data_IF_004897413517
#
_entry.id   IF_004897413517
#
_cell.length_a   1.000
_cell.length_b   1.000
_cell.length_c   1.000
_cell.angle_alpha   90.00
_cell.angle_beta   90.00
_cell.angle_gamma   90.00
#
_symmetry.space_group_name_H-M   'P 1'
#
loop_
_entity.id
_entity.type
_entity.pdbx_description
1 polymer ?
#
# COMPACT_ATOMS: atom_id res chain seq x y z
N UNK A 1 21.58 24.42 -20.57
CA UNK A 1 21.90 23.48 -20.03
C UNK A 1 20.40 23.35 -19.14
N UNK A 2 19.52 22.01 -18.92
CA UNK A 2 18.74 21.70 -18.10
C UNK A 2 19.16 21.76 -16.42
N UNK A 3 18.92 22.67 -15.86
CA UNK A 3 19.76 22.11 -14.56
C UNK A 3 19.36 20.63 -13.83
N UNK A 4 20.40 20.10 -13.31
CA UNK A 4 20.41 18.41 -13.10
C UNK A 4 19.60 18.90 -10.96
N UNK A 5 18.57 18.65 -11.24
CA UNK A 5 18.21 18.32 -9.71
C UNK A 5 18.91 17.20 -8.89
N UNK A 6 18.51 17.54 -7.84
CA UNK A 6 19.20 16.74 -6.71
C UNK A 6 18.00 16.39 -5.70
N UNK A 7 18.48 14.74 -6.02
CA UNK A 7 17.43 13.98 -4.99
C UNK A 7 17.55 13.42 -3.97
N UNK A 8 17.11 13.44 -2.83
CA UNK A 8 17.44 12.61 -1.38
C UNK A 8 16.34 11.47 -1.51
N UNK A 9 16.46 10.07 -1.44
CA UNK A 9 15.81 9.09 -1.75
C UNK A 9 16.23 8.73 0.14
N UNK A 10 14.60 8.42 0.98
CA UNK A 10 14.88 8.08 2.12
C UNK A 10 14.11 7.05 2.97
N UNK A 11 14.55 6.02 2.70
CA UNK A 11 14.10 4.40 3.96
C UNK A 11 12.88 4.16 2.61
N UNK A 12 12.11 3.67 3.35
CA UNK A 12 10.80 2.69 2.55
C UNK A 12 11.60 1.35 1.96
N UNK A 13 10.76 0.60 1.49
CA UNK A 13 10.86 -1.14 0.88
C UNK A 13 11.32 -0.75 -0.61
N UNK A 14 11.19 -1.70 -1.69
CA UNK A 14 11.78 -1.98 -3.12
C UNK A 14 11.14 -1.23 -3.78
N UNK A 15 9.73 -0.66 -3.56
CA UNK A 15 9.09 0.71 -4.38
C UNK A 15 10.59 2.16 -3.90
N UNK A 16 10.37 2.46 -3.31
CA UNK A 16 11.44 3.20 -2.63
C UNK A 16 12.85 2.98 -3.75
N UNK A 17 13.43 1.79 -3.62
CA UNK A 17 14.61 1.37 -4.51
C UNK A 17 14.65 1.81 -5.95
N UNK A 18 13.31 1.17 -6.42
CA UNK A 18 13.38 1.48 -8.00
C UNK A 18 12.60 2.76 -8.19
N UNK A 19 12.11 3.83 -7.11
CA UNK A 19 11.92 5.19 -7.21
C UNK A 19 13.50 5.87 -7.39
N UNK A 20 14.34 5.18 -6.56
CA UNK A 20 15.71 6.16 -6.17
C UNK A 20 16.32 5.48 -7.76
N UNK A 21 16.62 4.38 -8.46
CA UNK A 21 17.01 3.97 -9.72
C UNK A 21 16.01 5.17 -10.91
N UNK A 22 14.76 4.96 -10.75
CA UNK A 22 13.86 5.72 -12.06
C UNK A 22 14.18 7.13 -11.66
N UNK A 23 14.86 8.14 -10.85
CA UNK A 23 15.06 9.37 -11.11
C UNK A 23 16.37 9.41 -11.02
N UNK A 24 17.35 8.48 -11.37
CA UNK A 24 18.81 8.48 -11.61
C UNK A 24 19.17 8.56 -12.72
N UNK A 25 18.20 8.29 -13.50
CA UNK A 25 18.11 8.42 -15.05
C UNK A 25 18.65 9.99 -15.99
N UNK A 26 17.63 10.48 -15.11
CA UNK A 26 17.75 12.02 -15.26
C UNK A 26 18.39 13.08 -14.18
N UNK A 27 18.81 12.48 -13.26
CA UNK A 27 19.14 13.58 -12.15
C UNK A 27 19.91 12.92 -11.43
N UNK A 28 20.35 13.62 -10.75
CA UNK A 28 21.66 13.07 -9.43
C UNK A 28 20.37 12.75 -7.79
N UNK A 29 20.94 11.39 -7.49
CA UNK A 29 20.01 10.66 -6.47
C UNK A 29 21.03 10.27 -5.78
N UNK A 30 20.43 10.59 -4.35
CA UNK A 30 21.04 10.21 -3.51
C UNK A 30 20.19 8.92 -2.97
N UNK A 31 20.54 8.30 -1.80
CA UNK A 31 19.91 7.42 -1.51
C UNK A 31 20.37 6.87 0.27
N UNK A 32 19.44 6.88 0.93
CA UNK A 32 19.40 6.62 2.68
C UNK A 32 18.86 5.80 3.43
N UNK A 33 18.98 5.27 4.27
CA UNK A 33 18.39 3.81 4.71
C UNK A 33 18.32 2.76 4.02
N UNK A 34 18.98 2.52 3.40
CA UNK A 34 19.01 0.93 2.83
C UNK A 34 20.31 0.64 3.14
N UNK A 35 20.54 -0.49 3.80
CA UNK A 35 21.58 -1.31 4.33
C UNK A 35 21.59 -2.01 3.36
N UNK A 36 22.79 -2.90 3.52
CA UNK A 36 23.70 -4.21 2.81
C UNK A 36 23.51 -4.02 1.11
N UNK A 37 23.93 -2.57 0.45
CA UNK A 37 23.77 -2.49 -0.95
C UNK A 37 22.57 -3.05 -1.56
N UNK A 38 21.44 -2.94 -1.22
CA UNK A 38 19.83 -3.21 -1.57
C UNK A 38 19.37 -2.42 -2.86
N UNK A 39 20.23 -1.37 -3.00
CA UNK A 39 20.12 -0.54 -4.23
C UNK A 39 20.59 -0.92 -5.20
N UNK A 40 21.98 -1.27 -5.22
CA UNK A 40 22.65 -2.13 -6.10
C UNK A 40 22.68 -1.10 -8.02
N UNK A 41 22.40 0.00 -8.04
CA UNK A 41 22.33 0.80 -8.52
C UNK A 41 23.72 1.76 -9.01
N UNK A 42 24.51 1.84 -9.89
CA UNK A 42 25.74 2.43 -10.16
C UNK A 42 25.57 4.39 -10.30
N UNK A 43 24.44 4.18 -10.69
CA UNK A 43 23.76 5.61 -10.67
C UNK A 43 23.19 6.83 -9.42
N UNK A 44 23.05 5.69 -8.66
CA UNK A 44 22.45 5.75 -7.06
C UNK A 44 23.41 6.02 -6.55
N UNK A 45 23.40 7.28 -5.99
CA UNK A 45 24.99 7.34 -4.79
C UNK A 45 24.44 7.04 -3.42
N UNK A 46 24.69 5.82 -2.78
CA UNK A 46 24.37 5.40 -1.71
C UNK A 46 25.06 6.08 -0.52
N UNK A 47 24.36 6.76 0.51
CA UNK A 47 24.69 7.92 2.06
C UNK A 47 24.47 6.63 3.15
N UNK A 48 25.09 6.68 3.94
CA UNK A 48 25.00 6.62 5.44
C UNK A 48 23.29 6.75 6.27
N UNK A 49 23.02 6.24 7.27
CA UNK A 49 21.84 6.91 7.77
C UNK A 49 22.35 8.17 8.23
N UNK A 50 23.64 8.32 8.87
CA UNK A 50 23.77 9.95 9.25
C UNK A 50 23.68 11.05 8.15
N UNK A 51 22.96 10.82 7.53
CA UNK A 51 23.09 11.71 5.84
C UNK A 51 23.84 12.63 5.66
N UNK A 52 25.13 12.21 5.78
CA UNK A 52 26.09 13.08 5.27
C UNK A 52 26.27 13.31 3.70
N UNK A 53 25.47 14.58 3.33
CA UNK A 53 25.25 14.80 1.87
C UNK A 53 26.46 15.89 1.25
N UNK A 54 26.89 15.32 0.36
CA UNK A 54 27.72 16.47 -0.24
C UNK A 54 27.58 17.94 -0.66
N UNK A 55 26.04 17.88 -0.78
CA UNK A 55 25.84 18.91 -1.14
C UNK A 55 23.86 18.82 -0.89
N UNK A 56 22.95 19.84 -0.66
CA UNK A 56 21.73 20.29 -0.56
C UNK A 56 20.50 19.99 -1.87
N UNK A 57 19.84 18.88 -1.29
CA UNK A 57 19.04 18.40 -2.02
C UNK A 57 17.75 19.50 -2.49
N UNK A 58 17.08 19.35 -3.73
CA UNK A 58 16.39 20.19 -4.24
C UNK A 58 14.77 19.50 -3.95
N UNK A 59 14.98 18.04 -3.85
CA UNK A 59 13.60 17.23 -3.42
C UNK A 59 14.17 15.88 -2.19
N UNK A 60 13.05 15.88 -1.24
CA UNK A 60 13.33 14.71 -0.17
C UNK A 60 12.36 13.73 -0.90
N UNK A 61 12.18 12.44 -1.00
CA UNK A 61 11.63 11.49 -1.66
C UNK A 61 11.46 10.33 0.38
N UNK A 62 10.17 10.90 0.97
CA UNK A 62 9.84 9.97 1.74
C UNK A 62 8.97 8.02 1.16
N UNK A 63 9.08 7.08 1.86
CA UNK A 63 8.07 6.14 1.63
C UNK A 63 6.82 6.32 2.18
N UNK A 64 5.96 5.14 1.80
CA UNK A 64 4.65 4.93 2.03
C UNK A 64 4.59 3.73 2.94
N UNK A 65 4.04 4.04 4.06
CA UNK A 65 3.97 5.53 4.90
C UNK A 65 5.24 6.08 5.19
N UNK A 66 5.18 7.42 5.25
CA UNK A 66 6.50 8.44 5.33
C UNK A 66 7.31 7.83 6.97
N UNK A 67 5.99 7.95 7.68
CA UNK A 67 6.33 7.65 9.43
C UNK A 67 5.72 6.42 9.79
N UNK A 68 5.97 5.77 11.16
CA UNK A 68 4.89 4.60 11.56
C UNK A 68 4.94 4.93 13.07
N UNK A 69 5.41 5.91 13.35
CA UNK A 69 5.29 6.71 14.34
C UNK A 69 5.16 8.13 15.16
N UNK A 70 5.43 8.55 13.59
CA UNK A 70 5.74 10.34 13.51
C UNK A 70 6.72 11.29 14.41
N UNK A 71 8.14 9.57 14.12
CA UNK A 71 8.99 10.11 14.76
C UNK A 71 10.41 9.93 13.83
N UNK A 72 10.24 8.99 13.31
CA UNK A 72 11.52 8.16 12.45
C UNK A 72 11.02 8.44 10.96
N UNK A 73 11.55 8.52 9.71
CA UNK A 73 11.42 7.45 8.49
C UNK A 73 10.73 6.31 8.78
N UNK A 74 10.17 5.84 8.41
CA UNK A 74 10.03 4.22 7.71
C UNK A 74 10.92 3.72 6.99
N UNK A 75 11.75 3.10 7.67
CA UNK A 75 13.42 2.64 7.14
C UNK A 75 13.36 1.24 7.39
N UNK A 76 12.29 0.02 6.97
CA UNK A 76 12.66 -1.38 7.06
C UNK A 76 13.54 -2.01 6.54
N UNK A 77 14.66 -1.24 5.60
CA UNK A 77 16.20 -2.23 5.49
C UNK A 77 17.42 -1.31 6.11
N UNK A 78 16.64 -0.45 6.87
CA UNK A 78 17.91 0.42 7.81
C UNK A 78 18.08 -0.21 9.44
N UNK A 79 19.37 -0.40 9.61
CA UNK A 79 19.47 -0.90 11.20
C UNK A 79 18.83 0.13 12.36
N UNK A 80 19.69 1.50 11.75
CA UNK A 80 19.60 2.95 12.08
C UNK A 80 18.05 3.97 12.20
N UNK A 81 17.54 4.29 13.24
CA UNK A 81 16.57 5.12 13.04
C UNK A 81 16.57 6.33 12.46
N UNK A 82 16.37 6.60 11.59
CA UNK A 82 16.50 8.13 10.65
C UNK A 82 15.18 9.22 11.44
N UNK A 83 15.99 10.35 12.35
CA UNK A 83 14.95 11.10 12.43
C UNK A 83 14.37 12.45 11.23
N UNK A 84 12.62 12.52 11.16
CA UNK A 84 12.51 13.11 10.56
C UNK A 84 13.00 14.76 10.85
N UNK A 85 12.90 14.89 11.87
CA UNK A 85 13.84 15.88 12.26
C UNK A 85 15.24 16.65 11.43
N UNK A 86 16.43 15.42 11.49
CA UNK A 86 17.20 15.53 10.39
C UNK A 86 17.21 15.92 9.03
N UNK A 87 16.23 16.00 8.46
CA UNK A 87 15.79 16.18 6.92
C UNK A 87 15.74 17.71 6.65
N UNK A 88 15.56 17.80 7.67
CA UNK A 88 15.12 19.77 7.23
C UNK A 88 16.54 20.59 6.85
N UNK A 89 17.82 20.24 7.12
CA UNK A 89 18.94 20.70 6.87
C UNK A 89 19.46 20.24 5.87
N UNK A 90 19.21 19.33 5.10
CA UNK A 90 19.40 19.15 4.03
C UNK A 90 18.72 19.45 2.65
N UNK A 91 17.78 19.91 2.82
CA UNK A 91 16.62 20.70 1.60
C UNK A 91 16.93 21.85 1.75
N UNK A 92 17.06 22.18 0.16
CA UNK A 92 16.88 23.92 -0.18
C UNK A 92 16.05 24.35 0.65
N UNK A 93 16.12 25.92 0.64
CA UNK A 93 14.86 26.83 1.25
C UNK A 93 13.56 26.64 0.19
N UNK A 94 13.82 26.50 -0.99
CA UNK A 94 12.57 26.54 -1.79
C UNK A 94 12.07 24.56 -2.12
N UNK A 95 13.09 24.46 -1.75
CA UNK A 95 13.10 22.46 -1.94
C UNK A 95 11.68 21.88 -1.45
N UNK A 96 11.05 20.87 -1.88
CA UNK A 96 10.09 19.77 -1.43
C UNK A 96 9.85 18.79 -1.04
N UNK A 97 9.67 18.03 0.23
CA UNK A 97 9.44 16.95 0.60
C UNK A 97 8.01 16.41 0.24
N UNK A 98 8.45 15.06 -0.35
CA UNK A 98 7.66 14.58 -0.81
C UNK A 98 7.54 12.95 0.04
N UNK A 99 6.38 12.50 0.30
CA UNK A 99 6.16 11.60 1.14
C UNK A 99 4.61 10.84 1.14
N UNK A 100 4.59 9.43 1.18
CA UNK A 100 3.17 8.78 1.54
C UNK A 100 2.71 8.45 2.64
N UNK A 101 1.14 9.00 3.03
CA UNK A 101 0.50 8.90 3.82
C UNK A 101 1.02 9.36 5.13
N UNK A 102 1.63 11.12 4.98
CA UNK A 102 1.63 11.53 5.98
C UNK A 102 1.08 11.89 7.48
N UNK A 103 1.57 11.38 8.45
CA UNK A 103 0.45 11.53 9.48
C UNK A 103 0.75 13.10 9.72
N UNK A 104 -0.32 13.56 10.71
CA UNK A 104 -0.40 15.04 11.41
C UNK A 104 0.63 15.26 12.34
N UNK A 105 1.22 14.25 13.03
CA UNK A 105 2.84 15.00 13.90
C UNK A 105 3.93 15.28 12.93
N UNK A 106 3.84 13.87 11.84
CA UNK A 106 5.11 14.03 10.55
C UNK A 106 4.61 15.88 9.94
N UNK A 107 3.62 15.82 9.05
CA UNK A 107 2.92 17.13 8.83
C UNK A 107 3.23 18.45 9.98
N UNK A 108 3.38 18.53 11.26
CA UNK A 108 3.31 19.48 12.57
C UNK A 108 4.81 19.22 12.34
N UNK A 109 6.26 18.71 11.84
CA UNK A 109 7.47 18.64 12.34
C UNK A 109 7.97 19.46 11.20
N UNK A 110 7.58 19.03 9.97
CA UNK A 110 7.86 19.71 8.41
C UNK A 110 7.23 21.15 8.46
N UNK A 111 6.19 21.42 8.90
CA UNK A 111 5.18 22.93 8.75
C UNK A 111 5.96 23.74 9.47
N UNK A 112 6.73 23.16 10.86
CA UNK A 112 7.31 24.41 11.97
C UNK A 112 9.04 24.64 11.16
N UNK A 113 9.42 24.16 10.70
CA UNK A 113 10.93 24.14 9.27
C UNK A 113 10.13 25.12 8.48
N UNK A 114 8.89 25.14 8.36
CA UNK A 114 9.00 26.03 7.01
C UNK A 114 9.10 24.87 5.68
N UNK A 115 9.18 23.84 5.71
CA UNK A 115 9.05 22.83 4.52
C UNK A 115 7.65 22.79 3.94
N UNK A 116 7.64 23.33 2.65
CA UNK A 116 7.00 22.34 1.75
C UNK A 116 6.85 20.87 1.54
N UNK A 117 5.62 20.54 2.03
CA UNK A 117 5.23 19.09 2.10
C UNK A 117 4.59 18.40 1.04
N UNK A 118 4.46 17.47 0.23
CA UNK A 118 3.02 16.92 -0.65
C UNK A 118 3.12 15.36 -0.49
N UNK A 119 1.95 15.47 0.10
CA UNK A 119 1.40 13.85 0.12
C UNK A 119 0.96 13.24 -0.81
N UNK A 120 1.97 12.52 -1.86
CA UNK A 120 2.12 11.63 -3.12
C UNK A 120 0.38 11.05 -2.71
N UNK A 121 -0.02 10.60 -1.39
CA UNK A 121 -0.95 9.57 -1.42
C UNK A 121 -2.39 9.54 -1.27
N UNK A 122 -2.51 10.99 -1.53
CA UNK A 122 -3.84 11.40 -1.91
C UNK A 122 -4.29 12.15 -3.54
N UNK A 123 -3.37 11.31 -4.16
CA UNK A 123 -3.25 11.23 -5.68
C UNK A 123 -4.06 10.09 -5.51
N UNK A 124 -5.20 10.02 -6.20
CA UNK A 124 -6.33 8.59 -6.43
C UNK A 124 -5.83 7.70 -7.84
N UNK A 125 -5.24 8.42 -8.71
CA UNK A 125 -4.63 7.72 -9.61
C UNK A 125 -3.57 6.64 -8.88
N UNK A 126 -2.64 7.20 -8.04
CA UNK A 126 -1.94 6.60 -7.45
C UNK A 126 -2.13 5.28 -6.66
N UNK A 127 -3.14 5.64 -6.01
CA UNK A 127 -4.47 4.98 -5.10
C UNK A 127 -5.19 3.80 -5.77
N UNK A 128 -5.30 3.93 -7.01
CA UNK A 128 -6.08 2.82 -8.34
C UNK A 128 -4.87 1.95 -8.59
N UNK A 129 -3.42 2.66 -9.00
CA UNK A 129 -2.39 1.60 -9.64
C UNK A 129 -1.72 0.49 -8.17
N UNK A 130 -1.74 1.29 -7.14
CA UNK A 130 -1.16 0.51 -6.11
C UNK A 130 -2.45 -0.75 -5.62
N UNK A 131 -3.74 -0.40 -5.86
CA UNK A 131 -4.11 -1.40 -5.72
C UNK A 131 -4.35 -3.23 -6.75
N UNK A 132 -3.07 -2.55 -7.46
CA UNK A 132 -2.98 -3.66 -8.59
C UNK A 132 -1.85 -4.95 -7.82
N UNK A 133 -0.45 -4.09 -7.38
CA UNK A 133 0.23 -5.44 -6.81
C UNK A 133 -0.42 -5.86 -5.08
N UNK A 134 -1.52 -5.22 -4.64
CA UNK A 134 -1.94 -5.33 -4.06
C UNK A 134 -3.01 -7.24 -3.97
N UNK A 135 -4.13 -6.80 -4.65
CA UNK A 135 -4.80 -7.39 -5.26
C UNK A 135 -3.79 -8.97 -6.27
N UNK A 136 -2.69 -8.31 -7.04
CA UNK A 136 -1.84 -9.70 -7.56
C UNK A 136 -1.41 -10.42 -6.48
N UNK A 137 -0.97 -10.08 -5.50
CA UNK A 137 -0.49 -10.26 -3.90
C UNK A 137 -1.75 -11.45 -3.60
N UNK A 138 -2.43 -11.04 -3.11
CA UNK A 138 -3.73 -11.50 -2.77
C UNK A 138 -4.05 -12.52 -3.41
N UNK A 139 -3.93 -12.89 -4.88
CA UNK A 139 -4.25 -13.59 -5.34
C UNK A 139 -3.39 -14.70 -5.89
N UNK A 140 -1.66 -14.38 -5.56
CA UNK A 140 -0.94 -15.49 -5.42
C UNK A 140 -0.73 -15.89 -4.16
N UNK A 141 -1.25 -15.36 -3.21
CA UNK A 141 -1.01 -16.13 -1.75
C UNK A 141 -2.36 -17.71 -1.91
N UNK A 142 -3.39 -16.81 -2.62
CA UNK A 142 -5.14 -17.99 -2.59
C UNK A 142 -4.28 -19.16 -3.35
N UNK A 143 -3.77 -18.81 -4.89
CA UNK A 143 -2.90 -20.11 -5.72
C UNK A 143 -1.85 -20.52 -4.69
N UNK A 144 -1.23 -20.40 -3.24
CA UNK A 144 -0.13 -21.06 -2.91
C UNK A 144 -1.28 -21.67 -1.73
N UNK A 145 -1.65 -21.13 -1.28
CA UNK A 145 -2.71 -21.96 0.11
C UNK A 145 -3.72 -22.60 0.03
N UNK A 146 -4.36 -22.53 -1.11
CA UNK A 146 -5.74 -23.42 -2.03
C UNK A 146 -5.23 -24.72 -2.26
N UNK A 147 -5.59 -25.62 -1.65
CA UNK A 147 -5.66 -27.00 -2.19
C UNK A 147 -6.08 -27.27 -3.48
N UNK A 148 -7.08 -26.45 -4.39
CA UNK A 148 -7.78 -26.40 -5.35
C UNK A 148 -7.72 -25.44 -6.37
N UNK A 149 -7.53 -25.16 -7.82
CA UNK A 149 -7.43 -24.10 -8.20
C UNK A 149 -8.58 -23.40 -8.20
N UNK A 150 -8.40 -22.05 -8.39
CA UNK A 150 -9.21 -20.53 -8.36
C UNK A 150 -10.40 -20.68 -9.61
N UNK A 151 -10.56 -21.92 -10.82
CA UNK A 151 -11.05 -22.31 -11.40
C UNK A 151 -12.61 -22.55 -10.90
N UNK A 152 -13.75 -22.03 -11.19
CA UNK A 152 -15.13 -22.51 -10.73
C UNK A 152 -15.37 -22.37 -9.27
N UNK A 153 -14.24 -21.86 -8.97
CA UNK A 153 -14.22 -21.41 -6.93
C UNK A 153 -15.78 -20.50 -6.85
N UNK A 154 -16.40 -20.60 -5.48
CA UNK A 154 -16.97 -19.42 -4.90
C UNK A 154 -16.37 -19.02 -4.03
N UNK A 155 -16.16 -17.61 -4.79
CA UNK A 155 -15.05 -16.45 -3.89
C UNK A 155 -15.97 -15.55 -3.73
N UNK A 156 -15.84 -15.23 -2.80
CA UNK A 156 -16.56 -14.06 -1.81
C UNK A 156 -15.55 -12.79 -1.40
N UNK A 157 -16.03 -11.06 -2.00
CA UNK A 157 -15.28 -10.15 -2.17
C UNK A 157 -16.04 -9.58 -1.12
N UNK A 158 -15.55 -8.63 0.17
CA UNK A 158 -16.33 -7.73 1.11
C UNK A 158 -15.68 -6.47 1.00
N UNK A 159 -16.56 -5.61 0.64
CA UNK A 159 -16.41 -4.12 0.12
C UNK A 159 -16.59 -4.10 -1.75
N UNK A 160 -16.15 -2.87 -2.21
CA UNK A 160 -16.59 -2.45 -3.65
C UNK A 160 -15.83 -1.44 -3.73
N UNK A 161 -14.09 -1.08 -3.41
CA UNK A 161 -13.27 -0.18 -3.16
C UNK A 161 -11.91 -0.55 -4.64
N UNK A 162 -11.09 -0.34 -4.43
CA UNK A 162 -10.42 -0.02 -5.69
C UNK A 162 -9.58 -1.60 -5.91
N UNK A 163 -9.34 -1.82 -4.21
CA UNK A 163 -8.96 -3.59 -4.66
C UNK A 163 -10.09 -4.41 -5.00
N UNK A 164 -10.78 -4.66 -4.62
CA UNK A 164 -11.93 -5.13 -4.85
C UNK A 164 -12.45 -4.84 -6.41
N UNK A 165 -11.97 -3.95 -7.03
CA UNK A 165 -12.30 -3.74 -8.20
C UNK A 165 -11.26 -4.68 -9.39
N UNK A 166 -9.84 -4.44 -8.79
CA UNK A 166 -8.83 -5.03 -9.22
C UNK A 166 -8.65 -6.62 -9.73
N UNK A 167 -9.06 -7.50 -8.00
CA UNK A 167 -9.66 -8.58 -7.35
C UNK A 167 -10.43 -8.83 -8.46
N UNK A 168 -11.86 -8.54 -8.95
CA UNK A 168 -12.81 -8.76 -9.95
C UNK A 168 -12.24 -9.30 -10.88
N UNK A 169 -11.82 -8.37 -11.63
CA UNK A 169 -10.65 -7.91 -13.11
C UNK A 169 -10.12 -9.37 -12.99
N UNK A 170 -9.37 -9.68 -12.24
CA UNK A 170 -8.16 -11.11 -12.52
C UNK A 170 -8.94 -12.31 -11.82
N UNK A 171 -9.99 -12.67 -11.40
CA UNK A 171 -10.59 -13.53 -10.67
C UNK A 171 -11.70 -13.46 -11.54
N UNK A 172 -12.23 -12.75 -12.42
CA UNK A 172 -13.35 -13.16 -13.71
C UNK A 172 -12.70 -14.03 -15.24
N UNK A 173 -10.98 -13.47 -14.69
CA UNK A 173 -10.17 -14.26 -15.65
C UNK A 173 -9.76 -15.31 -15.75
N UNK A 174 -9.71 -15.52 -14.16
CA UNK A 174 -9.54 -17.17 -13.47
C UNK A 174 -10.51 -18.13 -13.49
N UNK A 175 -12.15 -17.34 -14.26
CA UNK A 175 -13.27 -17.74 -14.21
C UNK A 175 -13.43 -18.82 -12.88
N UNK A 176 -13.41 -17.68 -11.59
CA UNK A 176 -14.04 -17.61 -10.42
C UNK A 176 -15.63 -17.18 -10.15
N UNK A 177 -16.37 -17.76 -9.88
CA UNK A 177 -17.69 -17.43 -9.51
C UNK A 177 -17.90 -16.97 -8.44
N UNK A 178 -17.78 -15.41 -8.87
CA UNK A 178 -17.10 -14.54 -7.63
C UNK A 178 -18.90 -13.70 -6.94
N UNK A 179 -19.06 -13.34 -5.67
CA UNK A 179 -20.09 -12.72 -5.34
C UNK A 179 -19.32 -11.65 -4.29
N UNK A 180 -20.01 -10.45 -4.35
CA UNK A 180 -19.48 -9.02 -3.80
C UNK A 180 -20.57 -8.70 -3.13
N UNK A 181 -19.93 -8.54 -1.54
CA UNK A 181 -20.78 -7.48 -0.29
C UNK A 181 -20.64 -6.01 -0.33
N UNK A 182 -21.23 -5.20 -0.13
CA UNK A 182 -21.60 -3.90 -0.43
C UNK A 182 -22.59 -3.16 0.78
N UNK A 183 -22.17 -2.16 1.08
CA UNK A 183 -23.14 -1.13 2.13
C UNK A 183 -24.05 -0.17 1.17
N UNK A 184 -23.43 0.17 0.30
CA UNK A 184 -24.41 1.14 -0.91
C UNK A 184 -24.77 0.08 -1.97
N UNK A 185 -25.89 -0.12 -2.06
CA UNK A 185 -27.02 -0.14 -3.39
C UNK A 185 -26.32 0.29 -5.02
N UNK A 186 -25.60 1.62 -4.75
CA UNK A 186 -24.88 2.05 -6.09
C UNK A 186 -23.38 0.55 -6.07
N UNK A 187 -22.88 0.70 -5.37
CA UNK A 187 -21.63 -0.51 -5.19
C UNK A 187 -22.29 -1.83 -6.17
N UNK A 188 -23.64 -2.30 -5.27
CA UNK A 188 -23.67 -3.68 -5.58
C UNK A 188 -24.72 -3.35 -7.14
N UNK A 189 -25.16 -2.67 -7.35
CA UNK A 189 -25.23 -2.22 -9.24
C UNK A 189 -24.05 -1.86 -9.84
N UNK A 190 -23.11 -1.64 -9.96
CA UNK A 190 -21.89 -1.69 -10.76
C UNK A 190 -21.14 -2.93 -10.58
N UNK A 191 -20.98 -3.39 -9.25
CA UNK A 191 -20.58 -5.03 -9.25
C UNK A 191 -21.12 -6.00 -9.61
N UNK A 192 -22.96 -5.78 -10.16
CA UNK A 192 -23.35 -6.46 -11.63
C UNK A 192 -22.93 -6.41 -12.59
N UNK A 193 -22.53 -5.45 -13.01
CA UNK A 193 -22.15 -4.69 -14.19
C UNK A 193 -20.65 -4.85 -14.67
N UNK A 194 -20.05 -5.41 -13.40
CA UNK A 194 -18.73 -6.29 -13.60
C UNK A 194 -19.08 -7.98 -13.86
N UNK A 195 -19.90 -8.38 -13.98
CA UNK A 195 -20.42 -10.09 -13.84
C UNK A 195 -20.94 -10.36 -12.50
N UNK A 196 -20.35 -9.81 -11.58
CA UNK A 196 -20.56 -9.97 -9.79
C UNK A 196 -21.92 -10.80 -9.46
N UNK A 197 -22.44 -11.86 -8.66
CA UNK A 197 -23.31 -11.67 -7.64
C UNK A 197 -23.12 -10.89 -6.84
N UNK A 198 -24.07 -10.36 -6.20
CA UNK A 198 -24.35 -9.40 -5.00
C UNK A 198 -24.99 -9.77 -3.84
N UNK A 199 -24.72 -9.24 -2.70
CA UNK A 199 -25.72 -9.30 -1.90
C UNK A 199 -25.40 -8.20 -0.37
N UNK A 200 -26.47 -7.64 -0.07
CA UNK A 200 -26.01 -6.25 0.53
C UNK A 200 -25.30 -7.06 1.94
N UNK A 201 -24.27 -5.90 2.58
CA UNK A 201 -23.27 -6.44 3.62
C UNK A 201 -24.37 -6.76 5.20
N UNK A 202 -25.55 -6.08 5.32
CA UNK A 202 -25.98 -6.85 6.04
C UNK A 202 -26.43 -8.72 6.09
N UNK A 203 -26.12 -8.73 5.03
CA UNK A 203 -27.14 -10.40 4.87
C UNK A 203 -25.77 -11.53 4.73
N UNK A 204 -24.98 -10.67 5.05
CA UNK A 204 -23.69 -11.37 4.77
C UNK A 204 -23.09 -12.71 5.84
N UNK A 205 -23.55 -12.57 7.16
CA UNK A 205 -23.97 -13.80 7.71
C UNK A 205 -24.61 -14.98 7.21
N UNK A 206 -25.38 -14.46 6.75
CA UNK A 206 -26.66 -15.90 5.96
C UNK A 206 -26.00 -16.55 4.95
N UNK A 207 -24.52 -16.01 4.19
CA UNK A 207 -23.96 -16.58 2.92
C UNK A 207 -23.05 -16.73 3.31
N UNK A 208 -22.20 -16.30 4.02
CA UNK A 208 -20.49 -16.57 4.28
C UNK A 208 -20.16 -18.10 3.92
N UNK A 209 -20.99 -19.01 4.81
CA UNK A 209 -20.55 -20.51 5.34
C UNK A 209 -20.51 -21.06 3.40
N UNK A 210 -20.97 -20.36 2.26
CA UNK A 210 -21.13 -21.07 1.14
C UNK A 210 -19.33 -20.85 0.38
N UNK A 211 -18.41 -19.93 0.46
CA UNK A 211 -17.38 -19.72 0.02
C UNK A 211 -16.51 -20.44 0.62
N UNK A 212 -15.47 -20.97 -0.42
CA UNK A 212 -14.23 -21.55 -0.40
C UNK A 212 -12.94 -19.99 -0.14
N UNK A 213 -13.33 -19.17 -0.74
CA UNK A 213 -12.57 -18.33 -1.31
C UNK A 213 -12.85 -16.92 -0.36
N UNK A 214 -12.15 -16.42 -0.34
CA UNK A 214 -13.09 -15.21 0.91
C UNK A 214 -11.71 -13.89 0.54
N UNK A 215 -11.74 -12.65 0.37
CA UNK A 215 -11.01 -11.53 0.32
C UNK A 215 -11.82 -10.71 1.36
N UNK A 216 -11.48 -10.00 2.67
CA UNK A 216 -11.78 -8.74 2.96
C UNK A 216 -11.02 -7.42 2.21
N UNK A 217 -11.80 -6.51 2.27
CA UNK A 217 -11.25 -5.39 2.16
C UNK A 217 -11.95 -3.88 2.75
N UNK A 218 -12.73 -4.52 3.40
CA UNK A 218 -13.39 -3.32 4.63
C UNK A 218 -12.92 -3.10 5.50
N UNK A 219 -12.10 -1.84 6.29
CA UNK A 219 -11.13 -2.08 7.21
C UNK A 219 -12.32 -1.35 8.34
N UNK A 220 -13.08 -2.81 8.72
CA UNK A 220 -13.83 -2.44 9.93
C UNK A 220 -14.46 -4.41 9.80
N UNK A 221 -14.39 -4.34 11.22
CA UNK A 221 -14.48 -5.42 11.55
C UNK A 221 -15.97 -6.25 11.25
N UNK A 222 -16.15 -6.70 10.03
CA UNK A 222 -17.35 -7.38 9.27
C UNK A 222 -17.60 -8.77 9.89
N UNK A 223 -16.44 -9.55 9.61
CA UNK A 223 -16.39 -11.22 9.79
C UNK A 223 -15.98 -11.26 11.48
N UNK A 224 -16.88 -10.87 11.94
CA UNK A 224 -17.10 -11.24 13.74
C UNK A 224 -17.36 -12.70 13.75
N UNK A 225 -17.10 -13.28 14.80
CA UNK A 225 -17.13 -14.28 15.70
C UNK A 225 -18.33 -15.30 15.12
N UNK A 226 -19.62 -14.46 14.85
CA UNK A 226 -20.86 -15.14 14.00
C UNK A 226 -20.70 -15.20 12.46
N UNK A 227 -20.10 -14.53 12.14
CA UNK A 227 -19.73 -14.92 10.87
C UNK A 227 -18.27 -15.85 10.57
N UNK A 228 -17.53 -15.99 11.38
CA UNK A 228 -16.33 -17.10 11.63
C UNK A 228 -16.96 -18.47 11.55
N UNK A 229 -17.86 -18.02 12.62
CA UNK A 229 -18.42 -19.40 13.04
C UNK A 229 -19.22 -20.39 11.99
N UNK A 230 -19.48 -19.73 10.74
CA UNK A 230 -20.20 -20.20 9.88
C UNK A 230 -19.26 -20.56 8.54
N UNK A 231 -18.32 -20.19 8.71
CA UNK A 231 -17.50 -20.07 7.59
C UNK A 231 -17.06 -21.95 7.38
N UNK A 232 -16.43 -22.17 6.08
CA UNK A 232 -16.17 -23.60 6.57
C UNK A 232 -14.94 -23.78 6.61
N UNK A 233 -14.36 -25.03 7.37
CA UNK A 233 -13.57 -25.33 8.26
C UNK A 233 -12.11 -25.00 6.79
N UNK A 234 -12.35 -25.25 5.93
CA UNK A 234 -10.95 -25.55 4.60
C UNK A 234 -11.30 -24.16 3.84
N UNK A 235 -11.99 -23.38 3.98
CA UNK A 235 -12.10 -21.61 3.44
C UNK A 235 -10.78 -20.94 3.64
N UNK A 236 -10.62 -20.37 2.66
CA UNK A 236 -9.20 -19.72 3.08
C UNK A 236 -9.90 -18.10 3.22
N UNK A 237 -9.36 -17.26 4.13
CA UNK A 237 -9.85 -16.18 4.02
C UNK A 237 -8.19 -15.05 3.95
N UNK A 238 -8.58 -13.99 3.44
CA UNK A 238 -7.52 -13.04 3.08
C UNK A 238 -7.73 -12.22 3.49
N UNK A 239 -7.44 -11.24 4.53
CA UNK A 239 -7.85 -9.84 4.87
C UNK A 239 -6.60 -9.21 4.39
N UNK A 240 -7.18 -8.08 3.37
CA UNK A 240 -6.59 -6.96 2.82
C UNK A 240 -7.01 -5.88 2.84
N UNK A 241 -7.64 -5.78 4.48
CA UNK A 241 -8.05 -3.91 5.10
C UNK A 241 -6.81 -3.33 5.86
N UNK A 242 -6.97 -2.35 5.51
CA UNK A 242 -5.67 -1.40 6.38
C UNK A 242 -6.08 -1.52 7.82
N UNK A 243 -5.13 -1.29 8.77
CA UNK A 243 -5.57 -1.27 10.49
C UNK A 243 -6.94 -0.61 10.61
N UNK A 244 -7.92 -1.05 11.30
CA UNK A 244 -7.67 -2.05 12.38
C UNK A 244 -7.86 -3.89 11.52
N UNK A 245 -8.08 -3.75 10.67
CA UNK A 245 -8.20 -5.27 10.05
C UNK A 245 -9.76 -5.63 9.49
N UNK A 246 -10.79 -6.20 8.59
CA UNK A 246 -11.46 -6.84 9.35
C UNK A 246 -12.44 -8.32 9.49
N UNK A 247 -11.14 -8.58 9.80
CA UNK A 247 -11.59 -10.00 10.89
C UNK A 247 -11.36 -9.53 12.29
N UNK A 248 -12.51 -10.44 12.91
CA UNK A 248 -11.96 -10.89 14.62
C UNK A 248 -11.30 -11.62 14.52
N UNK A 249 -10.23 -11.94 15.16
CA UNK A 249 -8.76 -12.65 15.44
C UNK A 249 -8.70 -12.99 17.06
N UNK A 250 -9.58 -12.50 17.64
CA UNK A 250 -9.72 -12.61 19.15
C UNK A 250 -10.52 -14.18 19.13
#
# INVERSE_FOLDING_TARGET
>A
MNKENVFLVVGGDLRQVYTAKKLAENNKVYAAGFDNNIIGDINVIHVDHKLELPEIADYIILPLPASQNGVFVNAPFCRNNIPLTSLAPLLKCDGIIFGGKIDPSTMKIFNKCGIKTVDYFEREELNVLNAVPTAEGAVQIAMEEMASTIYGQKVLITGFGRISKVLIKILNGLGADITVTARKYSDLSWAEIYGCKTVHTSALENIIGEYDLIFNTVPAVILNEKCLNQIKNDALIIDLASKPGGVDFD
#
